data_IF_574788640534
#
_entry.id   IF_574788640534
#
_cell.length_a   1.000
_cell.length_b   1.000
_cell.length_c   1.000
_cell.angle_alpha   90.00
_cell.angle_beta   90.00
_cell.angle_gamma   90.00
#
_symmetry.space_group_name_H-M   'P 1'
#
loop_
_entity.id
_entity.type
_entity.pdbx_description
1 polymer ?
#
# COMPACT_ATOMS: atom_id res chain seq x y z
N UNK A 1 1.44 -14.28 19.14
CA UNK A 1 0.35 -15.51 19.33
C UNK A 1 0.78 -17.02 18.49
N UNK A 2 1.52 -17.94 18.87
CA UNK A 2 2.92 -18.83 18.19
C UNK A 2 0.82 -19.64 17.23
N UNK A 3 1.86 -19.70 15.66
CA UNK A 3 0.67 -19.98 14.96
C UNK A 3 0.50 -21.41 15.04
N UNK A 4 -0.50 -22.29 15.23
CA UNK A 4 -0.86 -23.69 15.83
C UNK A 4 -0.91 -23.94 14.16
N UNK A 5 0.07 -25.17 14.18
CA UNK A 5 -0.37 -25.58 12.95
C UNK A 5 -1.56 -26.20 13.14
N UNK A 6 -2.19 -26.40 11.69
CA UNK A 6 -3.39 -27.35 11.41
C UNK A 6 -3.31 -28.07 10.28
N UNK A 7 -3.91 -28.88 10.09
CA UNK A 7 -3.70 -30.18 8.99
C UNK A 7 -4.77 -29.46 7.61
N UNK A 8 -3.91 -28.74 7.17
CA UNK A 8 -4.65 -28.71 5.33
C UNK A 8 -5.92 -29.65 4.99
N UNK A 9 -5.57 -30.82 4.71
CA UNK A 9 -6.28 -31.95 4.30
C UNK A 9 -7.73 -32.40 5.34
N UNK A 10 -7.41 -32.15 6.56
CA UNK A 10 -8.20 -32.33 7.26
C UNK A 10 -9.58 -30.82 7.39
N UNK A 11 -8.75 -29.77 7.53
CA UNK A 11 -9.65 -28.74 6.92
C UNK A 11 -10.31 -28.62 5.55
N UNK A 12 -10.16 -29.46 4.65
CA UNK A 12 -10.47 -29.50 3.17
C UNK A 12 -11.58 -30.50 3.50
N UNK A 13 -11.52 -31.99 4.28
CA UNK A 13 -12.27 -32.85 4.26
C UNK A 13 -13.84 -31.52 5.31
N UNK A 14 -13.59 -30.84 5.91
CA UNK A 14 -14.64 -30.46 6.72
C UNK A 14 -15.44 -29.24 5.58
N UNK A 15 -14.75 -28.44 4.72
CA UNK A 15 -15.16 -27.64 4.29
C UNK A 15 -16.14 -28.28 2.87
N UNK A 16 -15.90 -29.61 2.37
CA UNK A 16 -16.51 -30.23 1.65
C UNK A 16 -17.42 -30.86 1.97
N UNK A 17 -17.91 -31.46 3.39
CA UNK A 17 -18.73 -31.98 3.53
C UNK A 17 -19.98 -30.75 4.25
N UNK A 18 -19.52 -29.88 4.80
CA UNK A 18 -20.08 -28.58 4.71
C UNK A 18 -20.51 -27.52 3.54
N UNK A 19 -20.45 -27.86 2.58
CA UNK A 19 -19.91 -27.13 1.35
C UNK A 19 -21.40 -26.62 0.95
N UNK A 20 -22.81 -27.00 1.53
CA UNK A 20 -24.39 -26.70 1.04
C UNK A 20 -24.27 -25.58 2.16
N UNK A 21 -24.08 -25.89 3.10
CA UNK A 21 -24.15 -24.34 4.61
C UNK A 21 -22.90 -23.32 4.28
N UNK A 22 -22.30 -23.62 3.51
CA UNK A 22 -21.06 -22.33 3.66
C UNK A 22 -21.35 -21.71 1.56
N UNK A 23 -22.29 -22.23 0.94
CA UNK A 23 -22.82 -21.73 -0.26
C UNK A 23 -24.10 -21.15 -0.20
N UNK A 24 -24.09 -19.69 -0.22
CA UNK A 24 -25.34 -18.83 -0.54
C UNK A 24 -25.89 -19.05 -1.66
N UNK A 25 -25.50 -19.17 -2.92
CA UNK A 25 -25.79 -19.27 -4.63
C UNK A 25 -24.76 -19.61 -5.53
N UNK A 26 -24.65 -20.79 -5.78
CA UNK A 26 -23.75 -21.61 -6.72
C UNK A 26 -23.56 -20.69 -7.90
N UNK A 27 -24.56 -19.97 -8.44
CA UNK A 27 -24.68 -19.39 -9.73
C UNK A 27 -23.53 -17.90 -9.70
N UNK A 28 -24.05 -17.22 -8.76
CA UNK A 28 -23.46 -16.06 -8.32
C UNK A 28 -21.87 -16.29 -7.61
N UNK A 29 -21.21 -17.38 -7.09
CA UNK A 29 -20.66 -18.02 -6.24
C UNK A 29 -20.70 -16.97 -5.03
N UNK A 30 -21.38 -16.25 -4.12
CA UNK A 30 -21.89 -15.91 -2.71
C UNK A 30 -21.60 -17.13 -1.73
N UNK A 31 -20.66 -16.46 -1.00
CA UNK A 31 -20.27 -17.62 0.47
C UNK A 31 -20.82 -16.58 1.14
N UNK A 32 -20.97 -17.52 2.54
CA UNK A 32 -21.93 -16.84 3.53
C UNK A 32 -20.41 -15.71 4.54
N UNK A 33 -21.55 -15.12 5.26
CA UNK A 33 -20.77 -13.51 5.73
C UNK A 33 -19.95 -14.17 7.12
N UNK A 34 -18.41 -13.53 6.99
CA UNK A 34 -18.16 -13.79 8.42
C UNK A 34 -18.28 -13.94 9.49
N UNK A 35 -19.41 -13.28 9.80
CA UNK A 35 -20.55 -12.92 10.85
C UNK A 35 -21.07 -14.39 11.30
N UNK A 36 -21.72 -15.37 10.15
CA UNK A 36 -21.89 -16.56 10.62
C UNK A 36 -21.40 -17.85 11.18
N UNK A 37 -22.19 -18.30 11.58
CA UNK A 37 -21.85 -19.20 13.08
C UNK A 37 -21.30 -20.66 11.95
N UNK A 38 -21.68 -20.69 10.39
CA UNK A 38 -20.74 -21.58 9.99
C UNK A 38 -19.29 -21.54 10.09
N UNK A 39 -18.62 -20.59 10.00
CA UNK A 39 -17.23 -20.48 10.30
C UNK A 39 -16.88 -20.84 11.38
N UNK A 40 -17.82 -20.71 12.96
CA UNK A 40 -17.21 -20.96 14.01
C UNK A 40 -17.40 -22.59 14.03
N UNK A 41 -18.46 -23.05 13.12
CA UNK A 41 -18.88 -24.25 13.41
C UNK A 41 -17.40 -25.42 12.71
N UNK A 42 -16.81 -24.64 11.98
CA UNK A 42 -15.96 -25.20 11.43
C UNK A 42 -14.54 -25.50 11.88
N UNK A 43 -14.49 -23.74 13.03
CA UNK A 43 -13.22 -23.43 13.77
C UNK A 43 -13.48 -24.80 15.13
N UNK A 44 -14.65 -25.13 15.24
CA UNK A 44 -15.21 -26.26 16.58
C UNK A 44 -14.43 -27.69 15.77
N UNK A 45 -14.79 -27.64 14.96
CA UNK A 45 -14.71 -29.16 14.62
C UNK A 45 -13.43 -29.69 14.16
N UNK A 46 -12.47 -28.29 14.29
CA UNK A 46 -10.46 -28.61 14.11
C UNK A 46 -10.20 -28.07 15.23
N UNK A 47 -10.96 -28.08 16.74
CA UNK A 47 -10.67 -27.90 17.82
C UNK A 47 -9.93 -26.80 18.11
N UNK A 48 -10.58 -25.85 17.66
CA UNK A 48 -10.25 -24.10 17.65
C UNK A 48 -8.27 -23.96 17.35
N UNK A 49 -8.32 -24.91 16.07
CA UNK A 49 -6.66 -24.79 15.84
C UNK A 49 -6.61 -23.41 14.56
N UNK A 50 -7.37 -23.36 14.01
CA UNK A 50 -8.04 -22.13 12.91
C UNK A 50 -8.81 -21.60 13.86
N UNK A 51 -9.05 -20.18 13.35
CA UNK A 51 -9.82 -19.08 13.67
C UNK A 51 -11.08 -18.80 12.77
N UNK A 52 -12.11 -18.71 13.18
CA UNK A 52 -13.70 -18.76 12.32
C UNK A 52 -13.26 -17.70 10.97
N UNK A 53 -12.56 -16.36 11.32
CA UNK A 53 -12.34 -15.51 9.97
C UNK A 53 -11.14 -16.09 9.31
N UNK A 54 -10.07 -16.74 10.18
CA UNK A 54 -9.33 -17.41 8.76
C UNK A 54 -10.24 -18.29 7.93
N UNK A 55 -10.61 -19.55 8.54
CA UNK A 55 -11.62 -20.42 7.61
C UNK A 55 -11.88 -19.47 6.20
N UNK A 56 -13.31 -18.60 6.87
CA UNK A 56 -13.41 -17.45 6.10
C UNK A 56 -12.44 -17.05 4.87
N UNK A 57 -11.34 -16.32 5.14
CA UNK A 57 -10.36 -15.99 4.86
C UNK A 57 -9.93 -16.90 3.62
N UNK A 58 -10.05 -18.27 4.03
CA UNK A 58 -9.31 -19.38 3.15
C UNK A 58 -10.43 -19.58 1.90
N UNK A 59 -12.07 -19.79 2.36
CA UNK A 59 -12.58 -19.82 1.38
C UNK A 59 -12.67 -18.72 0.20
N UNK A 60 -12.79 -17.79 1.05
CA UNK A 60 -12.98 -16.08 0.10
C UNK A 60 -11.68 -15.84 -1.11
N UNK A 61 -10.53 -16.10 -0.54
CA UNK A 61 -9.18 -16.08 -1.46
C UNK A 61 -9.02 -17.20 -2.06
N UNK A 62 -9.85 -18.72 -2.39
CA UNK A 62 -9.64 -19.76 -3.07
C UNK A 62 -7.86 -19.80 -2.25
N UNK A 63 -7.98 -20.24 -1.09
CA UNK A 63 -6.32 -20.94 -1.28
C UNK A 63 -6.95 -22.35 -0.83
N UNK A 64 -5.47 -22.97 -1.65
CA UNK A 64 -5.83 -24.05 -1.62
C UNK A 64 -7.01 -24.91 -2.56
N UNK A 65 -7.25 -24.22 -3.54
CA UNK A 65 -8.52 -24.65 -4.46
C UNK A 65 -9.48 -24.95 -3.71
N UNK A 66 -9.91 -24.12 -2.69
CA UNK A 66 -11.06 -24.61 -1.69
C UNK A 66 -12.11 -24.63 -3.08
N UNK A 67 -12.52 -23.71 -3.68
CA UNK A 67 -13.74 -23.17 -4.06
C UNK A 67 -13.81 -24.54 -5.14
N UNK A 68 -12.99 -24.74 -5.78
CA UNK A 68 -13.31 -26.02 -6.98
C UNK A 68 -13.78 -27.14 -5.79
N UNK A 69 -12.86 -27.25 -5.01
CA UNK A 69 -13.58 -29.10 -4.09
C UNK A 69 -15.06 -28.51 -3.68
N UNK A 70 -15.53 -27.51 -3.39
CA UNK A 70 -16.62 -27.24 -2.69
C UNK A 70 -17.69 -27.06 -3.90
N UNK A 71 -17.64 -26.97 -5.25
CA UNK A 71 -18.39 -27.09 -6.47
C UNK A 71 -18.75 -25.71 -6.86
N UNK A 72 -17.83 -24.79 -6.21
CA UNK A 72 -18.04 -23.49 -6.75
C UNK A 72 -17.37 -22.86 -8.04
N UNK A 73 -17.88 -23.34 -9.30
CA UNK A 73 -17.65 -23.18 -10.54
C UNK A 73 -17.16 -21.86 -10.89
N UNK A 74 -16.07 -21.55 -11.27
CA UNK A 74 -15.83 -20.06 -11.64
C UNK A 74 -15.94 -20.08 -13.06
N UNK A 75 -17.16 -19.50 -13.07
CA UNK A 75 -17.08 -18.82 -15.19
C UNK A 75 -16.79 -17.81 -15.14
N UNK A 76 -15.13 -17.72 -15.00
CA UNK A 76 -14.97 -16.26 -15.72
C UNK A 76 -13.80 -17.46 -16.23
N UNK A 77 -13.14 -16.82 -17.90
CA UNK A 77 -11.46 -17.15 -17.69
C UNK A 77 -10.71 -17.00 -17.09
N UNK A 78 -9.42 -18.13 -16.36
CA UNK A 78 -8.43 -17.83 -15.35
C UNK A 78 -7.48 -17.37 -16.92
N UNK A 79 -6.54 -16.46 -17.41
CA UNK A 79 -5.48 -15.98 -17.15
C UNK A 79 -4.42 -16.57 -16.59
N UNK A 80 -3.31 -17.82 -17.42
CA UNK A 80 -2.99 -18.81 -16.56
C UNK A 80 -1.46 -18.03 -15.69
N UNK A 81 -1.65 -18.22 -14.73
CA UNK A 81 -0.31 -18.29 -13.67
C UNK A 81 0.67 -19.34 -13.21
N UNK A 82 1.58 -19.48 -14.03
CA UNK A 82 2.54 -19.98 -13.01
C UNK A 82 3.82 -19.10 -12.83
N UNK A 83 4.46 -19.10 -11.82
CA UNK A 83 4.33 -20.29 -10.74
C UNK A 83 5.65 -20.21 -9.29
N UNK A 84 5.25 -20.93 -7.84
CA UNK A 84 5.98 -21.10 -7.14
C UNK A 84 7.85 -20.33 -7.23
N UNK A 85 8.01 -19.85 -6.10
CA UNK A 85 9.26 -19.46 -6.12
C UNK A 85 10.99 -21.16 -5.97
N UNK A 86 11.42 -20.69 -7.01
CA UNK A 86 12.35 -21.73 -6.98
C UNK A 86 13.63 -20.91 -6.82
N UNK A 87 14.38 -20.95 -5.86
CA UNK A 87 15.94 -20.56 -5.48
C UNK A 87 16.96 -20.95 -6.42
N UNK A 88 17.42 -20.47 -7.43
CA UNK A 88 18.54 -20.76 -8.30
C UNK A 88 18.88 -19.46 -8.75
N UNK A 89 20.29 -19.19 -9.18
CA UNK A 89 20.85 -18.22 -9.24
C UNK A 89 20.61 -17.64 -10.83
N UNK A 90 20.00 -16.25 -11.10
CA UNK A 90 20.08 -15.54 -12.36
C UNK A 90 21.59 -15.41 -13.45
N UNK A 91 21.29 -16.29 -13.77
CA UNK A 91 22.41 -15.66 -15.49
C UNK A 91 21.36 -15.20 -16.49
N UNK A 92 22.07 -14.32 -16.88
CA UNK A 92 21.39 -13.31 -17.77
C UNK A 92 20.02 -13.96 -18.85
N UNK A 93 19.39 -13.79 -19.51
CA UNK A 93 18.64 -14.19 -20.67
C UNK A 93 17.69 -12.88 -20.66
N UNK A 94 17.30 -12.47 -21.88
CA UNK A 94 16.16 -11.97 -22.24
C UNK A 94 14.86 -12.22 -23.10
N UNK A 95 13.63 -12.27 -22.12
CA UNK A 95 12.74 -12.64 -22.72
C UNK A 95 11.93 -11.23 -22.70
N UNK A 96 11.17 -11.15 -23.94
CA UNK A 96 10.50 -9.48 -24.07
C UNK A 96 9.33 -10.36 -24.58
N UNK A 97 8.61 -10.61 -24.04
CA UNK A 97 6.79 -10.95 -23.79
C UNK A 97 6.62 -9.16 -24.55
N UNK A 98 5.93 -8.94 -25.62
CA UNK A 98 4.79 -8.13 -26.32
C UNK A 98 4.02 -7.93 -25.42
N UNK A 99 4.30 -6.93 -23.96
CA UNK A 99 3.13 -6.00 -23.55
C UNK A 99 2.87 -5.30 -24.72
N UNK A 100 1.31 -4.91 -24.69
CA UNK A 100 1.09 -4.27 -25.12
C UNK A 100 1.47 -2.37 -24.33
N UNK A 101 2.10 -1.61 -25.58
CA UNK A 101 2.38 -0.66 -25.10
C UNK A 101 1.75 0.43 -24.40
N UNK A 102 -0.08 0.11 -24.15
CA UNK A 102 -0.28 1.06 -23.61
C UNK A 102 -0.84 0.93 -22.49
N UNK A 103 -0.12 0.06 -21.83
CA UNK A 103 0.31 -0.37 -19.90
C UNK A 103 1.02 0.15 -19.47
N UNK A 104 2.10 0.69 -20.38
CA UNK A 104 3.49 1.02 -19.33
C UNK A 104 3.74 2.74 -19.36
N UNK A 105 3.65 2.86 -18.83
CA UNK A 105 4.15 4.74 -18.48
C UNK A 105 5.69 4.70 -17.81
N UNK A 106 6.20 5.07 -18.75
CA UNK A 106 7.95 6.02 -17.97
C UNK A 106 8.12 7.33 -18.02
N UNK A 107 8.38 7.46 -16.95
CA UNK A 107 8.80 8.86 -16.75
C UNK A 107 9.99 9.55 -15.37
N UNK A 108 10.78 10.25 -15.32
CA UNK A 108 11.64 10.83 -14.80
C UNK A 108 11.10 11.85 -13.69
N UNK A 109 11.30 11.36 -11.88
CA UNK A 109 11.11 12.00 -11.23
C UNK A 109 12.73 13.03 -11.08
N UNK A 110 12.98 14.17 -10.65
CA UNK A 110 14.08 15.24 -11.03
C UNK A 110 13.85 15.55 -9.43
N UNK A 111 14.80 15.46 -8.42
CA UNK A 111 14.64 16.17 -7.20
C UNK A 111 15.95 17.22 -7.26
N UNK A 112 15.54 18.21 -6.51
CA UNK A 112 17.03 19.00 -5.88
C UNK A 112 17.99 17.94 -5.08
N UNK A 113 19.11 19.37 -5.15
CA UNK A 113 19.85 18.54 -3.87
C UNK A 113 19.13 18.66 -2.10
N UNK A 114 18.49 19.79 -2.02
CA UNK A 114 18.05 20.08 -0.95
C UNK A 114 16.56 19.38 -0.49
N UNK A 115 15.94 18.86 -1.58
CA UNK A 115 15.19 16.92 -1.41
C UNK A 115 15.37 16.47 -1.11
N UNK A 116 16.47 15.68 -2.20
CA UNK A 116 17.25 14.78 -1.64
C UNK A 116 17.91 14.20 -0.38
N UNK A 117 18.51 15.67 0.12
CA UNK A 117 19.53 15.77 1.63
C UNK A 117 17.95 15.58 2.63
N UNK A 118 16.60 16.05 2.05
CA UNK A 118 15.81 16.40 3.39
C UNK A 118 15.06 14.49 2.96
N UNK A 119 14.49 14.14 2.07
CA UNK A 119 14.59 12.80 2.10
C UNK A 119 15.12 11.53 2.66
N UNK A 120 16.62 11.76 2.27
CA UNK A 120 17.96 11.12 2.58
C UNK A 120 17.92 10.69 3.87
N UNK A 121 17.65 9.01 4.65
CA UNK A 121 18.11 8.61 5.97
C UNK A 121 19.47 8.12 5.73
N UNK A 122 20.28 8.52 6.30
CA UNK A 122 21.76 8.28 6.35
C UNK A 122 22.17 6.36 7.28
N UNK A 123 20.76 6.41 8.26
CA UNK A 123 20.78 5.21 8.99
C UNK A 123 20.02 4.49 8.69
N UNK A 124 20.64 3.33 9.47
CA UNK A 124 19.94 2.05 9.39
C UNK A 124 18.40 2.03 10.10
N UNK A 125 17.46 1.40 9.43
CA UNK A 125 16.34 1.17 10.00
C UNK A 125 16.02 -0.11 10.49
N UNK A 126 15.85 -0.81 11.61
CA UNK A 126 15.67 -1.55 11.96
C UNK A 126 14.49 -2.65 12.18
N UNK A 127 14.09 -3.66 11.61
CA UNK A 127 12.77 -4.40 11.65
C UNK A 127 12.68 -5.55 12.41
N UNK A 128 12.04 -5.67 13.41
CA UNK A 128 11.95 -7.21 13.66
C UNK A 128 11.55 -8.56 12.68
N UNK A 129 12.53 -9.36 12.91
CA UNK A 129 12.29 -10.30 12.37
C UNK A 129 11.55 -11.25 12.61
N UNK A 130 10.53 -12.20 12.07
CA UNK A 130 9.61 -13.28 12.58
C UNK A 130 10.25 -14.84 12.92
N UNK A 131 11.35 -14.78 12.15
CA UNK A 131 11.99 -15.89 11.77
C UNK A 131 13.20 -16.43 13.26
N UNK A 132 13.12 -17.00 13.99
CA UNK A 132 14.12 -17.18 15.23
C UNK A 132 15.55 -17.36 15.31
N UNK A 133 16.26 -16.97 13.79
CA UNK A 133 17.51 -17.11 13.29
C UNK A 133 18.31 -15.47 13.96
N UNK A 134 17.17 -14.47 14.00
CA UNK A 134 18.08 -13.05 14.47
C UNK A 134 16.67 -11.90 14.69
N UNK A 135 17.39 -11.65 15.58
CA UNK A 135 15.86 -10.57 16.20
C UNK A 135 15.51 -9.53 15.25
N UNK A 136 16.10 -9.13 14.53
CA UNK A 136 16.41 -7.94 13.38
C UNK A 136 17.01 -7.63 12.49
N UNK A 137 16.84 -6.92 11.66
CA UNK A 137 17.29 -7.06 10.15
C UNK A 137 17.25 -5.53 9.78
N UNK A 138 18.61 -5.28 9.44
CA UNK A 138 18.77 -3.44 8.96
C UNK A 138 18.02 -3.78 7.78
N UNK A 139 18.32 -2.31 7.24
CA UNK A 139 18.11 -1.77 5.98
C UNK A 139 18.27 -0.40 6.16
N UNK A 140 18.46 0.17 5.22
CA UNK A 140 18.79 1.74 4.52
C UNK A 140 17.76 1.78 3.70
N UNK A 141 16.79 3.23 4.29
CA UNK A 141 16.09 3.02 3.74
C UNK A 141 15.66 5.15 3.30
N UNK A 142 14.78 5.85 2.58
CA UNK A 142 14.34 6.78 3.11
C UNK A 142 13.83 7.64 4.01
N UNK A 143 13.72 8.14 4.95
CA UNK A 143 12.94 9.02 5.73
C UNK A 143 11.63 9.07 5.83
N UNK A 144 10.79 7.98 6.63
CA UNK A 144 9.50 7.71 6.89
C UNK A 144 8.72 8.94 6.97
N UNK A 145 7.82 8.82 6.44
CA UNK A 145 6.34 10.16 6.02
C UNK A 145 6.82 11.41 5.98
N UNK A 146 8.57 11.31 5.41
CA UNK A 146 8.73 12.78 4.45
C UNK A 146 8.89 12.21 3.18
N UNK A 147 9.85 11.46 2.48
CA UNK A 147 10.07 11.27 1.53
C UNK A 147 8.48 10.91 0.41
N UNK A 148 7.32 9.79 0.99
CA UNK A 148 6.60 9.22 0.10
C UNK A 148 5.11 10.96 -0.26
N UNK A 149 5.26 11.82 0.66
CA UNK A 149 4.32 12.81 0.18
C UNK A 149 5.08 13.99 -1.18
N UNK A 150 6.49 13.94 -0.94
CA UNK A 150 7.55 14.80 -1.98
C UNK A 150 7.18 13.56 -3.39
N UNK A 151 7.32 12.32 -3.24
CA UNK A 151 7.26 11.69 -4.27
C UNK A 151 5.96 11.31 -4.87
N UNK A 152 4.55 11.95 -4.27
CA UNK A 152 3.59 11.85 -5.07
C UNK A 152 3.02 13.16 -4.82
N UNK A 153 4.06 13.83 -5.21
CA UNK A 153 3.83 15.78 -5.60
C UNK A 153 4.20 15.31 -6.90
N UNK A 154 5.59 15.05 -7.16
CA UNK A 154 6.41 14.91 -8.31
C UNK A 154 5.22 13.87 -9.41
N UNK A 155 5.17 12.99 -8.95
CA UNK A 155 4.05 12.03 -9.72
C UNK A 155 2.95 12.26 -10.49
N UNK A 156 1.77 13.13 -9.57
CA UNK A 156 1.24 14.23 -9.89
C UNK A 156 1.38 15.10 -10.47
N UNK A 157 2.24 15.96 -10.34
CA UNK A 157 2.88 16.94 -11.11
C UNK A 157 3.10 16.81 -12.69
N UNK A 158 3.82 15.68 -13.16
CA UNK A 158 4.04 14.89 -14.14
C UNK A 158 3.21 14.34 -14.59
N UNK A 159 2.20 13.04 -14.21
CA UNK A 159 1.07 12.18 -14.67
C UNK A 159 0.48 12.96 -15.06
N UNK A 160 -0.51 13.95 -14.01
CA UNK A 160 -1.58 14.00 -14.14
C UNK A 160 -2.40 13.07 -13.27
N UNK A 161 -2.16 12.53 -13.25
CA UNK A 161 -3.06 11.12 -12.59
C UNK A 161 -3.61 11.06 -11.38
N UNK A 162 -4.39 10.66 -11.32
CA UNK A 162 -5.87 10.73 -9.71
C UNK A 162 -5.11 9.00 -8.62
N UNK A 163 -4.54 8.62 -9.65
CA UNK A 163 -4.29 7.88 -8.26
C UNK A 163 -3.82 7.45 -6.86
N UNK A 164 -4.28 6.84 -6.05
CA UNK A 164 -3.59 6.91 -4.94
C UNK A 164 -2.64 6.25 -4.35
N UNK A 165 -1.80 6.01 -5.01
CA UNK A 165 -0.18 5.48 -4.76
C UNK A 165 -0.34 5.43 -3.33
N UNK A 166 -0.36 3.99 -3.04
CA UNK A 166 0.65 3.30 -1.90
C UNK A 166 1.86 2.65 -1.90
N UNK A 167 3.16 3.74 -1.01
CA UNK A 167 4.19 3.35 -1.14
C UNK A 167 4.36 2.19 -0.78
N UNK A 168 4.78 1.14 -0.70
CA UNK A 168 5.31 -0.08 0.79
C UNK A 168 6.82 0.31 0.65
N UNK A 169 7.67 0.53 0.02
CA UNK A 169 9.17 0.89 0.19
C UNK A 169 9.85 1.75 -0.59
N UNK A 170 11.29 2.08 0.34
CA UNK A 170 12.15 2.88 -0.27
C UNK A 170 13.20 2.39 -0.17
N UNK A 171 14.40 1.81 -0.75
CA UNK A 171 15.47 0.68 -0.08
C UNK A 171 16.31 1.43 -0.88
N UNK A 172 17.72 1.42 -0.06
CA UNK A 172 18.80 1.87 -0.41
C UNK A 172 19.96 0.95 -0.77
N UNK A 173 20.89 0.39 -1.42
CA UNK A 173 21.49 -0.46 -1.75
C UNK A 173 23.31 0.22 -1.51
N UNK A 174 24.19 0.58 -1.04
CA UNK A 174 25.26 0.82 -1.39
C UNK A 174 26.19 0.04 -2.80
N UNK A 175 25.76 -1.10 -2.76
CA UNK A 175 26.69 -2.39 -3.56
C UNK A 175 25.78 -2.82 -4.65
N UNK A 176 26.08 -2.56 -5.65
CA UNK A 176 25.56 -3.23 -6.82
C UNK A 176 25.02 -2.04 -7.82
N UNK A 177 24.32 -2.90 -9.10
CA UNK A 177 24.23 -1.65 -10.70
C UNK A 177 22.89 -0.59 -10.02
N UNK A 178 22.22 -1.08 -8.34
CA UNK A 178 20.78 -0.28 -8.42
C UNK A 178 21.25 0.37 -7.05
N UNK A 179 21.44 1.61 -7.15
CA UNK A 179 21.68 2.37 -5.82
C UNK A 179 20.34 2.58 -4.94
N UNK A 180 18.95 2.85 -5.95
CA UNK A 180 17.76 2.66 -5.15
C UNK A 180 17.09 2.16 -5.60
N UNK A 181 15.92 1.39 -4.62
CA UNK A 181 14.37 0.84 -5.27
C UNK A 181 13.43 1.77 -4.46
N UNK A 182 12.30 1.98 -4.94
CA UNK A 182 10.95 2.43 -5.02
C UNK A 182 9.74 1.58 -5.02
N UNK A 183 8.91 1.13 -4.58
CA UNK A 183 7.80 0.08 -5.36
C UNK A 183 6.39 0.87 -4.18
N UNK A 184 5.37 1.36 -5.31
CA UNK A 184 4.46 1.32 -4.49
C UNK A 184 3.45 0.52 -5.51
N UNK A 185 1.79 1.22 -5.07
CA UNK A 185 0.81 0.32 -5.93
C UNK A 185 -0.32 0.94 -5.84
N UNK A 186 -1.20 1.26 -6.65
CA UNK A 186 -2.73 1.69 -6.69
C UNK A 186 -3.58 0.51 -5.73
N UNK A 187 -4.49 1.06 -5.23
CA UNK A 187 -5.39 -0.22 -4.53
C UNK A 187 -6.46 -0.11 -4.99
N UNK A 188 -7.03 1.00 -5.79
CA UNK A 188 -7.83 0.64 -6.55
C UNK A 188 -7.93 0.42 -8.27
N UNK A 189 -6.99 0.53 -8.94
CA UNK A 189 -6.58 -0.08 -10.24
C UNK A 189 -5.22 -1.26 -10.05
N UNK A 190 -5.01 -1.41 -8.57
CA UNK A 190 -4.17 -2.44 -8.63
C UNK A 190 -2.72 -2.03 -9.67
N UNK A 191 -2.64 -0.97 -10.76
CA UNK A 191 -1.45 -1.14 -11.24
C UNK A 191 0.11 -0.48 -10.04
N UNK A 192 0.96 -1.18 -10.37
CA UNK A 192 2.18 -1.21 -9.97
C UNK A 192 3.40 -0.23 -10.55
N UNK A 193 3.92 0.67 -9.40
CA UNK A 193 4.86 1.91 -9.57
C UNK A 193 6.18 0.98 -8.88
N UNK A 194 7.16 1.31 -9.91
CA UNK A 194 8.47 1.32 -9.51
C UNK A 194 9.53 2.03 -9.57
N UNK A 195 10.21 2.76 -8.87
CA UNK A 195 11.19 3.62 -9.13
C UNK A 195 12.57 2.95 -9.48
N UNK A 196 13.69 3.52 -9.95
CA UNK A 196 15.18 3.01 -9.79
C UNK A 196 16.04 4.09 -10.17
N UNK A 197 16.76 4.01 -9.27
CA UNK A 197 17.94 5.07 -9.35
C UNK A 197 19.10 4.12 -9.43
N UNK A 198 19.98 4.20 -10.40
CA UNK A 198 21.11 2.80 -10.65
C UNK A 198 22.34 3.58 -10.10
N UNK A 199 22.76 4.79 -10.41
CA UNK A 199 23.84 5.21 -9.66
C UNK A 199 23.99 5.98 -8.70
N UNK A 200 24.32 6.55 -7.36
CA UNK A 200 24.25 6.65 -6.87
C UNK A 200 24.76 8.16 -6.70
N UNK A 201 24.27 9.60 -6.55
CA UNK A 201 24.31 10.56 -6.57
C UNK A 201 26.34 10.75 -6.35
N UNK A 202 26.94 11.75 -7.52
CA UNK A 202 28.12 11.94 -7.37
C UNK A 202 28.44 12.67 -6.44
N UNK A 203 27.66 13.79 -6.03
CA UNK A 203 27.68 14.85 -5.23
C UNK A 203 26.58 15.23 -3.87
N UNK A 204 26.81 15.34 -2.79
CA UNK A 204 25.61 15.96 -2.10
C UNK A 204 25.10 17.30 -2.40
N UNK A 205 25.39 18.37 -3.28
CA UNK A 205 24.69 19.01 -4.36
C UNK A 205 24.13 18.53 -5.68
N UNK A 206 24.08 17.47 -6.27
CA UNK A 206 23.97 17.08 -7.08
C UNK A 206 22.19 16.31 -7.33
N UNK A 207 21.75 17.41 -8.49
CA UNK A 207 20.35 16.57 -8.75
C UNK A 207 20.19 15.26 -9.04
N UNK A 208 19.13 14.70 -8.30
CA UNK A 208 18.84 13.24 -8.56
C UNK A 208 17.54 13.20 -9.51
N UNK A 209 17.87 12.14 -10.71
CA UNK A 209 17.18 11.95 -11.50
C UNK A 209 16.82 10.36 -11.48
N UNK A 210 15.25 9.97 -10.85
CA UNK A 210 14.75 8.89 -10.35
C UNK A 210 13.81 8.36 -11.70
N UNK A 211 14.23 6.75 -12.00
CA UNK A 211 13.44 6.49 -13.36
C UNK A 211 12.12 5.17 -12.72
N UNK A 212 11.02 6.17 -13.34
CA UNK A 212 9.63 5.48 -13.31
C UNK A 212 9.10 4.57 -14.11
N UNK A 213 8.76 3.30 -13.17
CA UNK A 213 8.15 2.99 -14.42
C UNK A 213 6.88 2.39 -13.80
N UNK A 214 5.29 2.43 -14.51
CA UNK A 214 3.68 2.67 -13.97
C UNK A 214 3.17 1.58 -14.88
N UNK A 215 3.03 0.50 -14.71
CA UNK A 215 2.51 -0.31 -15.13
C UNK A 215 0.75 -0.90 -14.68
N UNK A 216 0.31 -1.09 -15.44
CA UNK A 216 -1.26 -1.35 -15.93
C UNK A 216 -2.58 -0.59 -15.74
N UNK A 217 -3.49 -0.47 -15.43
CA UNK A 217 -4.66 0.23 -15.76
C UNK A 217 -4.74 1.45 -15.25
N UNK A 218 -3.63 2.51 -15.09
CA UNK A 218 -3.78 3.51 -14.30
C UNK A 218 -4.72 4.44 -15.02
N UNK A 219 -4.80 4.11 -16.59
CA UNK A 219 -5.51 5.85 -17.27
C UNK A 219 -7.35 5.45 -17.00
N UNK A 220 -7.55 4.16 -16.35
CA UNK A 220 -8.68 4.17 -16.13
C UNK A 220 -9.11 4.15 -14.81
N UNK A 221 -8.40 4.54 -13.76
CA UNK A 221 -8.47 4.56 -12.00
C UNK A 221 -9.16 5.86 -12.35
N UNK A 222 -10.50 5.88 -11.31
CA UNK A 222 -11.81 6.43 -11.53
C UNK A 222 -11.74 6.50 -9.48
N UNK A 223 -10.65 6.81 -8.91
CA UNK A 223 -10.55 6.74 -7.32
C UNK A 223 -10.98 7.93 -6.78
N UNK A 224 -11.92 7.51 -5.80
CA UNK A 224 -12.50 8.98 -4.74
C UNK A 224 -11.58 8.64 -3.66
N UNK A 225 -10.33 7.97 -3.64
CA UNK A 225 -10.12 7.54 -2.10
C UNK A 225 -8.87 8.73 -2.20
N UNK A 226 -8.72 9.47 -1.02
CA UNK A 226 -7.37 10.10 -0.82
C UNK A 226 -6.26 9.91 -0.21
N UNK A 227 -4.97 10.22 -0.03
CA UNK A 227 -3.85 9.95 0.54
C UNK A 227 -4.13 10.66 1.78
N UNK A 228 -3.60 10.25 2.97
CA UNK A 228 -3.05 10.87 4.04
C UNK A 228 -2.50 11.63 4.54
N UNK A 229 -3.09 13.11 4.59
CA UNK A 229 -1.83 14.16 5.11
C UNK A 229 -0.50 13.54 6.31
N UNK A 230 0.55 13.55 5.91
CA UNK A 230 1.88 13.08 6.66
C UNK A 230 3.11 14.12 6.72
N UNK A 231 3.85 14.02 7.25
CA UNK A 231 5.01 14.64 7.95
C UNK A 231 4.61 16.29 7.86
N UNK A 232 5.87 16.86 6.80
CA UNK A 232 5.48 18.72 6.94
C UNK A 232 3.99 18.94 6.33
N UNK A 233 3.41 18.43 5.44
CA UNK A 233 1.68 19.13 4.96
C UNK A 233 1.06 19.10 6.05
N UNK A 234 1.19 18.18 6.95
CA UNK A 234 -0.34 17.66 7.75
C UNK A 234 0.00 18.88 9.17
N UNK A 235 1.24 19.30 9.12
CA UNK A 235 2.12 20.08 10.57
C UNK A 235 1.15 21.53 9.59
N UNK A 236 2.21 21.61 8.14
CA UNK A 236 1.69 23.25 7.69
C UNK A 236 0.38 23.43 7.52
N UNK A 237 -0.52 21.91 7.38
CA UNK A 237 -1.71 22.34 7.38
C UNK A 237 -2.91 22.86 9.12
N UNK A 238 -2.52 22.41 9.89
CA UNK A 238 -2.71 22.39 11.07
C UNK A 238 -2.35 24.05 11.63
N UNK A 239 -0.91 24.01 11.40
CA UNK A 239 -0.94 25.57 11.62
C UNK A 239 -1.74 26.37 10.95
N UNK A 240 -2.04 26.67 9.87
CA UNK A 240 -2.66 27.07 8.67
C UNK A 240 -4.26 27.31 9.63
N UNK A 241 -4.40 25.96 10.16
CA UNK A 241 -6.04 26.02 10.38
C UNK A 241 -6.41 26.59 12.26
N UNK A 242 -5.16 26.03 12.89
CA UNK A 242 -5.06 26.48 14.42
C UNK A 242 -4.63 27.92 14.65
N UNK A 243 -3.75 28.11 14.29
CA UNK A 243 -2.52 29.78 14.77
C UNK A 243 -3.60 31.11 13.49
N UNK A 244 -3.57 30.39 12.22
CA UNK A 244 -3.72 31.19 11.43
C UNK A 244 -5.79 31.85 10.96
N UNK A 245 -6.31 30.67 12.24
CA UNK A 245 -7.77 30.80 11.81
C UNK A 245 -8.82 30.14 10.90
N UNK A 246 -7.54 29.75 9.73
CA UNK A 246 -8.43 29.54 8.57
C UNK A 246 -9.84 28.10 8.83
N UNK A 247 -10.66 28.34 7.59
CA UNK A 247 -11.05 27.33 7.72
C UNK A 247 -10.94 25.84 6.89
N UNK A 248 -11.04 24.63 7.29
CA UNK A 248 -10.81 24.14 6.41
C UNK A 248 -11.15 23.99 5.03
N UNK A 249 -11.97 24.57 4.50
CA UNK A 249 -12.88 24.75 2.99
C UNK A 249 -11.62 25.59 2.57
N UNK A 250 -11.18 27.05 3.53
CA UNK A 250 -9.99 27.97 2.85
C UNK A 250 -8.98 26.96 2.79
N UNK A 251 -8.03 26.15 3.66
CA UNK A 251 -6.98 25.58 2.96
C UNK A 251 -7.03 24.43 2.01
N UNK A 252 -8.42 24.19 2.01
CA UNK A 252 -8.30 22.77 0.93
C UNK A 252 -8.17 23.43 -0.49
N UNK A 253 -8.82 24.85 -0.90
CA UNK A 253 -8.74 25.25 -1.72
C UNK A 253 -8.17 26.30 -1.98
N UNK A 254 -7.08 26.40 -1.32
CA UNK A 254 -5.65 26.94 -1.70
C UNK A 254 -5.03 25.91 -2.06
N UNK A 255 -4.48 24.47 -1.28
CA UNK A 255 -4.17 23.11 -1.68
C UNK A 255 -4.18 23.15 -3.13
N UNK A 256 -5.85 22.64 -3.41
CA UNK A 256 -6.32 23.03 -4.78
C UNK A 256 -5.61 23.59 -5.81
N UNK A 257 -5.39 24.99 -5.84
CA UNK A 257 -5.23 25.69 -6.80
C UNK A 257 -3.63 25.54 -6.71
N UNK A 258 -2.87 25.02 -6.03
CA UNK A 258 -1.74 24.77 -6.48
C UNK A 258 -1.44 23.44 -7.02
N UNK A 259 -1.84 22.40 -6.81
CA UNK A 259 -2.21 20.79 -6.89
C UNK A 259 -2.57 21.14 -8.33
N UNK A 260 -4.27 21.42 -8.89
CA UNK A 260 -4.56 21.36 -9.93
C UNK A 260 -5.24 22.55 -10.86
N UNK A 261 -5.43 22.22 -12.33
CA UNK A 261 -5.85 23.34 -13.11
C UNK A 261 -7.43 23.38 -12.91
N UNK A 262 -8.20 24.33 -14.11
CA UNK A 262 -9.30 23.61 -13.76
C UNK A 262 -9.74 23.22 -14.77
N UNK A 263 -10.76 22.09 -14.50
CA UNK A 263 -11.23 20.85 -15.27
C UNK A 263 -10.32 19.67 -15.09
N UNK A 264 -9.51 19.73 -14.61
CA UNK A 264 -9.00 18.20 -13.97
C UNK A 264 -9.20 17.80 -12.89
N UNK A 265 -9.21 16.41 -13.25
CA UNK A 265 -9.15 15.17 -12.02
C UNK A 265 -9.14 15.61 -10.51
N UNK A 266 -9.55 15.30 -9.61
CA UNK A 266 -8.67 16.03 -8.22
C UNK A 266 -8.34 14.95 -7.94
N UNK A 267 -6.58 15.28 -7.92
CA UNK A 267 -5.33 13.89 -7.74
C UNK A 267 -5.89 13.80 -6.13
N UNK A 268 -5.20 13.09 -5.92
CA UNK A 268 -5.31 11.86 -4.56
C UNK A 268 -4.81 12.28 -3.16
N UNK A 269 -3.26 13.48 -3.51
CA UNK A 269 -3.04 13.97 -2.45
C UNK A 269 -3.67 15.26 -1.82
N UNK A 270 -4.52 15.55 -2.11
CA UNK A 270 -5.80 16.60 -1.99
C UNK A 270 -6.83 16.48 -0.88
N UNK A 271 -6.40 16.41 0.32
CA UNK A 271 -7.37 15.88 1.22
C UNK A 271 -8.89 16.59 1.14
N UNK A 272 -10.07 15.82 1.69
CA UNK A 272 -11.17 16.57 1.77
C UNK A 272 -11.52 17.14 3.22
N UNK A 273 -12.54 18.04 2.77
CA UNK A 273 -12.41 19.33 3.75
C UNK A 273 -12.95 18.33 5.01
N UNK A 274 -13.64 17.02 5.27
CA UNK A 274 -13.81 16.18 6.27
C UNK A 274 -12.49 16.06 6.71
N UNK A 275 -11.63 15.41 6.38
CA UNK A 275 -10.42 14.87 6.82
C UNK A 275 -9.92 16.33 7.96
N UNK A 276 -9.56 16.96 7.01
CA UNK A 276 -9.08 18.35 7.39
C UNK A 276 -9.51 18.89 8.84
N UNK A 277 -11.30 19.15 8.67
CA UNK A 277 -11.90 19.07 10.12
C UNK A 277 -11.88 18.13 11.41
N UNK A 278 -11.46 16.84 11.07
CA UNK A 278 -10.78 15.89 11.95
C UNK A 278 -9.65 16.06 12.25
N UNK A 279 -8.54 16.21 11.29
CA UNK A 279 -7.25 16.57 11.96
C UNK A 279 -7.31 17.96 12.92
N UNK A 280 -8.00 18.58 12.60
CA UNK A 280 -8.30 20.06 13.69
C UNK A 280 -8.80 20.04 15.04
N UNK A 281 -9.57 19.20 15.00
CA UNK A 281 -10.52 18.45 16.04
C UNK A 281 -9.63 17.76 17.11
N UNK A 282 -8.94 16.60 16.16
CA UNK A 282 -7.91 15.82 16.87
C UNK A 282 -6.27 16.65 17.69
N UNK A 283 -6.36 17.75 16.88
CA UNK A 283 -5.09 18.16 17.32
C UNK A 283 -5.13 18.90 18.62
N UNK A 284 -6.49 19.76 18.47
CA UNK A 284 -7.19 20.61 19.75
C UNK A 284 -7.14 20.01 20.78
N UNK A 285 -7.78 18.60 20.80
CA UNK A 285 -7.97 17.47 21.82
C UNK A 285 -6.96 16.97 22.58
N UNK A 286 -5.84 16.75 21.70
CA UNK A 286 -4.41 16.43 21.95
C UNK A 286 -3.50 17.32 22.74
N UNK A 287 -3.76 18.73 22.53
CA UNK A 287 -3.07 20.07 23.18
C UNK A 287 -3.85 20.31 24.27
N UNK A 288 -5.24 19.83 24.74
CA UNK A 288 -6.18 20.07 25.94
C UNK A 288 -5.53 19.15 27.08
N UNK A 289 -4.96 17.98 26.43
CA UNK A 289 -4.87 16.57 27.65
C UNK A 289 -3.54 16.48 27.88
N UNK A 290 -2.32 17.68 27.09
CA UNK A 290 -1.24 18.24 27.20
C UNK A 290 -1.00 18.99 28.63
N UNK A 291 -2.13 19.95 28.36
CA UNK A 291 -2.24 20.95 29.07
C UNK A 291 -3.02 20.94 30.23
N UNK A 292 -4.04 19.75 30.33
CA UNK A 292 -4.04 19.21 31.98
C UNK A 292 -3.45 17.99 32.39
N UNK A 293 -2.24 17.87 31.79
CA UNK A 293 -1.05 16.96 32.61
C UNK A 293 -0.06 17.79 33.05
N UNK A 294 0.23 18.94 32.46
CA UNK A 294 1.00 20.38 33.13
C UNK A 294 0.41 21.00 34.52
N UNK A 295 -0.36 20.69 34.29
CA UNK A 295 -1.33 21.67 35.97
C UNK A 295 -0.98 20.19 37.38
N UNK A 296 -0.61 19.21 36.87
CA UNK A 296 -0.34 18.34 38.05
C UNK A 296 1.44 17.83 38.50
N UNK A 297 2.13 19.02 38.49
CA UNK A 297 3.50 18.78 38.49
C UNK A 297 3.94 19.45 39.80
#
# INVERSE_FOLDING_TARGET
>A
MPRKEYDVSVLLDYLVKNKYDIIVDVVSGEIRKPSEDIWKRISQLMDFKISPKNVYTIVKCNRFEVREKIGLISSIPQAESPNKPTNSNIDSGSDVSEQSEDNLLSFNITLTAEEWTNIYQPTDQYYKRSDNKNRYRAYLILKPNIWTPIMHTHLVEQTRLSCPIIYKRAKIYNEGNLYMDIIGHCPTCQSNLKGILNNKPESADARVIIHFSYIGDFKFCMSEIKRKLTGEQKENAIKKMIEQGQSAAFVRRNLAKNLMNFGEQEPSNLPSANALRVLKCKTIKQGLHNEDVEICN
#
